data_IF_338618211800
#
_entry.id   IF_338618211800
#
_cell.length_a   1.000
_cell.length_b   1.000
_cell.length_c   1.000
_cell.angle_alpha   90.00
_cell.angle_beta   90.00
_cell.angle_gamma   90.00
#
_symmetry.space_group_name_H-M   'P 1'
#
loop_
_entity.id
_entity.type
_entity.pdbx_description
1 polymer ?
#
# COMPACT_ATOMS: atom_id res chain seq x y z
N UNK A 1 3.34 -11.31 7.34
CA UNK A 1 4.41 -9.97 7.70
C UNK A 1 3.99 -8.72 6.68
N UNK A 2 2.65 -7.83 7.12
CA UNK A 2 2.28 -6.73 5.95
C UNK A 2 3.53 -5.84 7.10
N UNK A 3 4.58 -5.79 6.39
CA UNK A 3 4.96 -4.36 7.12
C UNK A 3 4.78 -2.82 6.61
N UNK A 4 3.16 -3.12 7.14
CA UNK A 4 2.18 -1.60 6.81
C UNK A 4 2.84 -0.83 7.84
N UNK A 5 4.55 -0.17 7.79
CA UNK A 5 4.63 1.46 8.58
C UNK A 5 3.81 2.18 7.19
N UNK A 6 2.53 2.38 7.38
CA UNK A 6 1.65 3.86 7.07
C UNK A 6 1.70 4.48 8.06
N UNK A 7 2.67 5.48 7.83
CA UNK A 7 2.78 6.27 9.04
C UNK A 7 2.17 7.37 9.31
N UNK A 8 1.16 7.41 10.54
CA UNK A 8 0.23 8.04 10.96
C UNK A 8 0.74 9.02 12.03
N UNK A 9 1.81 9.63 11.15
CA UNK A 9 2.94 10.48 11.75
C UNK A 9 1.38 11.93 12.48
N UNK A 10 1.19 12.05 13.09
CA UNK A 10 0.41 13.01 14.12
C UNK A 10 1.02 14.08 13.94
N UNK A 11 0.44 15.33 13.63
CA UNK A 11 0.13 17.22 13.89
C UNK A 11 2.00 17.28 14.11
N UNK A 12 2.45 18.32 12.87
CA UNK A 12 3.59 18.06 12.32
C UNK A 12 4.56 18.08 13.67
N UNK A 13 5.86 17.16 13.84
CA UNK A 13 6.42 17.28 15.22
C UNK A 13 5.71 16.63 16.38
N UNK A 14 5.35 15.71 16.46
CA UNK A 14 4.32 14.72 17.23
C UNK A 14 4.23 13.49 16.95
N UNK A 15 5.22 12.40 18.02
CA UNK A 15 4.61 10.76 17.18
C UNK A 15 3.97 10.71 18.21
N UNK A 16 3.19 9.50 17.15
CA UNK A 16 2.00 8.67 17.96
C UNK A 16 2.02 8.30 19.79
N UNK A 17 3.54 8.21 20.40
CA UNK A 17 3.69 8.06 21.62
C UNK A 17 3.68 9.44 22.26
N UNK A 18 3.51 10.62 22.04
CA UNK A 18 3.59 12.07 22.54
C UNK A 18 4.79 12.75 22.43
N UNK A 19 5.84 11.95 22.56
CA UNK A 19 6.90 12.25 21.85
C UNK A 19 7.26 13.29 20.84
N UNK A 20 7.97 14.42 20.81
CA UNK A 20 8.04 15.43 20.32
C UNK A 20 9.67 15.64 19.44
N UNK A 21 9.73 16.54 18.62
CA UNK A 21 11.66 16.84 18.11
C UNK A 21 11.74 18.00 18.87
N UNK A 22 12.98 17.54 20.08
CA UNK A 22 13.49 18.38 20.70
C UNK A 22 14.43 19.39 19.50
N UNK A 23 13.73 20.36 19.16
CA UNK A 23 14.55 21.45 18.30
C UNK A 23 16.03 22.30 19.63
N UNK A 24 16.83 21.32 19.47
CA UNK A 24 18.09 21.86 20.14
C UNK A 24 19.47 20.87 20.22
N UNK A 25 19.77 20.96 19.50
CA UNK A 25 21.27 20.58 19.95
C UNK A 25 21.76 19.23 19.86
N UNK A 26 21.36 17.95 20.09
CA UNK A 26 21.80 16.53 20.38
C UNK A 26 21.16 15.64 19.29
N UNK A 27 20.27 15.67 18.25
CA UNK A 27 20.11 15.35 17.74
C UNK A 27 19.52 15.50 15.99
N UNK A 28 20.30 15.61 15.38
CA UNK A 28 20.24 16.04 13.89
C UNK A 28 19.73 14.92 13.16
N UNK A 29 19.94 13.61 13.19
CA UNK A 29 19.80 12.74 12.81
C UNK A 29 18.84 11.71 13.12
N UNK A 30 17.79 12.03 13.73
CA UNK A 30 16.94 10.73 14.52
C UNK A 30 15.91 11.08 13.28
N UNK A 31 15.53 10.94 12.49
CA UNK A 31 14.73 10.87 11.57
C UNK A 31 13.27 10.08 11.79
N UNK A 32 13.80 8.75 12.79
CA UNK A 32 12.08 8.00 13.59
C UNK A 32 12.61 8.18 14.85
N UNK A 33 11.27 8.11 15.30
CA UNK A 33 11.23 7.50 16.64
C UNK A 33 11.37 6.07 17.00
N UNK A 34 12.45 5.71 17.85
CA UNK A 34 12.75 4.34 18.71
C UNK A 34 11.40 3.74 18.84
N UNK A 35 10.44 4.37 19.40
CA UNK A 35 9.65 3.31 20.14
C UNK A 35 8.35 3.07 19.44
N UNK A 36 8.02 4.06 18.69
CA UNK A 36 6.55 3.94 17.70
C UNK A 36 6.96 3.73 16.46
N UNK A 37 8.63 3.65 15.73
CA UNK A 37 8.52 3.57 14.39
C UNK A 37 8.43 4.48 13.52
N UNK A 38 7.45 5.39 14.15
CA UNK A 38 7.15 6.69 13.31
C UNK A 38 8.05 7.77 12.60
N UNK A 39 8.35 7.95 11.42
CA UNK A 39 8.81 8.82 10.86
C UNK A 39 8.47 10.80 11.58
N UNK A 40 9.63 11.30 11.60
CA UNK A 40 9.18 13.04 11.96
C UNK A 40 8.72 13.76 10.57
N UNK A 41 8.12 13.58 9.85
CA UNK A 41 7.43 14.48 9.03
C UNK A 41 6.35 15.01 8.93
N UNK A 42 6.34 16.12 8.08
CA UNK A 42 5.38 16.51 7.32
C UNK A 42 4.17 16.16 7.34
N UNK A 43 3.21 16.37 8.19
CA UNK A 43 1.80 15.49 8.29
C UNK A 43 1.11 15.38 6.27
N UNK A 44 1.55 16.19 5.65
CA UNK A 44 0.98 16.16 4.11
C UNK A 44 1.47 14.81 3.81
N UNK A 45 2.98 14.32 3.94
CA UNK A 45 3.39 13.34 3.49
C UNK A 45 2.18 12.07 3.25
N UNK A 46 1.47 12.48 4.67
CA UNK A 46 0.33 11.27 4.53
C UNK A 46 -1.08 11.06 3.53
N UNK A 47 -0.51 11.85 2.50
CA UNK A 47 -1.90 12.02 1.04
C UNK A 47 -1.03 11.53 0.26
N UNK A 48 0.23 11.38 0.17
CA UNK A 48 1.01 10.83 -1.44
C UNK A 48 1.59 9.41 -1.24
N UNK A 49 1.96 9.18 0.30
CA UNK A 49 2.10 7.57 0.83
C UNK A 49 1.66 6.36 0.36
N UNK A 50 1.42 5.78 -0.10
CA UNK A 50 0.46 4.67 -0.78
C UNK A 50 0.59 2.87 0.48
N UNK A 51 0.06 3.18 0.77
CA UNK A 51 -0.39 1.58 0.87
C UNK A 51 -0.09 -0.17 -0.05
N UNK A 52 0.58 -1.17 0.17
CA UNK A 52 -0.23 -1.92 -0.55
C UNK A 52 -0.43 -3.35 0.35
N UNK A 53 -1.29 -4.15 -0.09
CA UNK A 53 -1.36 -5.69 0.21
C UNK A 53 -0.85 -6.60 -0.32
N UNK A 54 0.03 -7.53 0.50
CA UNK A 54 0.13 -8.92 -0.30
C UNK A 54 -0.95 -9.76 -0.39
N UNK A 55 -1.49 -10.23 -1.11
CA UNK A 55 -2.55 -11.27 -1.27
C UNK A 55 -1.65 -12.44 -1.44
N UNK A 56 -2.42 -13.60 -1.15
CA UNK A 56 -1.76 -15.01 -0.66
C UNK A 56 -1.83 -15.79 -2.36
N UNK A 57 -2.64 -15.36 -2.72
CA UNK A 57 -2.95 -15.87 -4.04
C UNK A 57 -3.30 -14.41 -5.17
N UNK A 58 -2.75 -15.17 -6.54
CA UNK A 58 -3.02 -13.94 -7.34
C UNK A 58 -4.44 -13.27 -7.92
N UNK A 59 -4.68 -12.20 -7.90
CA UNK A 59 -5.97 -11.82 -8.31
C UNK A 59 -6.09 -11.46 -9.73
N UNK A 60 -6.95 -11.26 -10.33
CA UNK A 60 -7.04 -10.51 -11.36
C UNK A 60 -7.96 -9.35 -11.03
N UNK A 61 -7.93 -8.17 -12.14
CA UNK A 61 -8.22 -7.25 -11.42
C UNK A 61 -9.33 -6.73 -12.73
N UNK A 62 -10.56 -6.45 -12.08
CA UNK A 62 -12.01 -6.63 -12.49
C UNK A 62 -12.34 -6.19 -14.40
N UNK A 63 -11.37 -4.67 -14.23
CA UNK A 63 -11.50 -3.99 -15.52
C UNK A 63 -10.65 -4.80 -16.94
N UNK A 64 -9.81 -5.71 -16.25
CA UNK A 64 -8.95 -6.55 -17.57
C UNK A 64 -10.32 -7.45 -17.90
N UNK A 65 -11.24 -8.07 -16.76
CA UNK A 65 -12.47 -9.28 -16.91
C UNK A 65 -13.08 -8.53 -17.61
N UNK A 66 -13.64 -7.54 -17.24
CA UNK A 66 -14.82 -7.08 -18.00
C UNK A 66 -14.94 -6.57 -19.05
N UNK A 67 -13.96 -6.02 -19.47
CA UNK A 67 -13.67 -5.04 -20.95
C UNK A 67 -13.77 -5.41 -22.27
N UNK A 68 -14.29 -5.05 -23.05
CA UNK A 68 -14.00 -5.50 -24.65
C UNK A 68 -13.33 -4.92 -25.10
N UNK A 69 -12.19 -5.10 -25.90
CA UNK A 69 -11.63 -5.74 -26.26
C UNK A 69 -11.18 -6.61 -24.89
N UNK A 70 -10.88 -7.77 -24.29
CA UNK A 70 -10.26 -8.16 -23.21
C UNK A 70 -8.94 -9.00 -23.75
N UNK A 71 -7.64 -8.09 -23.34
CA UNK A 71 -6.09 -8.20 -23.34
C UNK A 71 -5.92 -9.43 -23.11
N UNK A 72 -6.05 -9.81 -22.18
CA UNK A 72 -5.91 -11.46 -21.72
C UNK A 72 -6.26 -12.57 -22.25
N UNK A 73 -7.67 -12.34 -22.66
CA UNK A 73 -8.21 -13.62 -23.47
C UNK A 73 -7.86 -13.34 -25.01
N UNK A 74 -7.08 -12.38 -25.55
CA UNK A 74 -6.89 -11.89 -26.61
C UNK A 74 -5.36 -12.46 -26.68
N UNK A 75 -4.58 -11.92 -25.50
CA UNK A 75 -2.99 -12.80 -25.51
C UNK A 75 -2.60 -14.11 -25.32
N UNK A 76 -3.48 -14.79 -24.61
CA UNK A 76 -3.84 -16.18 -24.97
C UNK A 76 -4.66 -17.37 -25.24
N UNK A 77 -5.19 -16.08 -26.73
CA UNK A 77 -5.90 -16.56 -27.93
C UNK A 77 -7.40 -17.76 -27.22
N UNK A 78 -7.75 -17.50 -25.88
CA UNK A 78 -8.82 -17.99 -25.06
C UNK A 78 -10.29 -17.79 -25.60
N UNK A 79 -11.41 -18.22 -25.30
CA UNK A 79 -12.46 -17.46 -25.53
C UNK A 79 -12.98 -17.10 -24.28
N UNK A 80 -13.70 -16.15 -24.28
CA UNK A 80 -14.04 -15.29 -22.97
C UNK A 80 -14.71 -16.37 -21.55
N UNK A 81 -15.30 -17.28 -22.58
CA UNK A 81 -16.44 -18.12 -21.74
C UNK A 81 -15.39 -18.98 -20.41
N UNK A 82 -14.28 -19.93 -21.25
CA UNK A 82 -13.36 -20.23 -20.60
C UNK A 82 -12.39 -19.55 -19.47
N UNK A 83 -12.28 -18.46 -19.44
CA UNK A 83 -11.12 -17.38 -19.06
C UNK A 83 -12.30 -17.16 -17.96
N UNK A 84 -13.83 -16.75 -18.06
CA UNK A 84 -14.10 -16.60 -16.71
C UNK A 84 -14.45 -17.97 -15.43
N UNK A 85 -14.77 -18.93 -16.36
CA UNK A 85 -14.75 -20.24 -15.87
C UNK A 85 -14.16 -20.19 -14.90
N UNK A 86 -12.54 -20.53 -15.20
CA UNK A 86 -11.32 -20.38 -14.39
C UNK A 86 -10.79 -19.75 -13.33
N UNK A 87 -11.57 -18.32 -13.79
CA UNK A 87 -11.38 -17.21 -12.58
C UNK A 87 -11.89 -16.91 -11.55
N UNK A 88 -13.16 -17.34 -11.67
CA UNK A 88 -14.65 -18.23 -11.02
C UNK A 88 -14.73 -18.89 -10.46
N UNK A 89 -13.28 -19.63 -10.87
CA UNK A 89 -13.44 -21.16 -10.10
C UNK A 89 -15.12 -22.01 -10.61
N UNK A 90 -15.39 -21.64 -10.97
CA UNK A 90 -16.13 -22.11 -11.69
C UNK A 90 -16.55 -23.92 -11.80
N UNK A 91 -16.80 -24.91 -11.05
CA UNK A 91 -16.54 -26.07 -11.25
C UNK A 91 -17.23 -27.19 -11.64
#
# INVERSE_FOLDING_TARGET
MCKLQIAWSNPCGICACGNYRVIGNQKEGLKFCEQCGVEFVDSRIRRYQMGYIRLACPVIHVWYLKRLPNYIANLLEKPLKELKGLIYCDV
#
